data_IF_894105124779
#
_entry.id   IF_894105124779
#
_cell.length_a   1.000
_cell.length_b   1.000
_cell.length_c   1.000
_cell.angle_alpha   90.00
_cell.angle_beta   90.00
_cell.angle_gamma   90.00
#
_symmetry.space_group_name_H-M   'P 1'
#
loop_
_entity.id
_entity.type
_entity.pdbx_description
1 polymer ?
#
# COMPACT_ATOMS: atom_id res chain seq x y z
N UNK A 1 2.60 8.96 -8.34
CA UNK A 1 3.79 8.06 -7.15
C UNK A 1 3.33 7.74 -5.90
N UNK A 2 3.90 6.55 -5.15
CA UNK A 2 3.58 6.27 -4.32
C UNK A 2 4.91 6.23 -2.86
N UNK A 3 4.92 7.02 -1.66
CA UNK A 3 5.49 7.14 -0.77
C UNK A 3 4.84 7.14 0.90
N UNK A 4 5.72 5.99 1.59
CA UNK A 4 6.77 4.95 1.34
C UNK A 4 6.18 4.03 0.49
N UNK A 5 6.40 3.69 -0.87
CA UNK A 5 6.54 2.33 -1.82
C UNK A 5 6.51 1.17 -1.23
N UNK A 6 7.53 0.68 -0.13
CA UNK A 6 7.99 -0.39 0.24
C UNK A 6 8.36 0.14 2.41
N UNK A 7 8.59 -0.89 3.04
CA UNK A 7 8.71 -0.14 4.57
C UNK A 7 9.03 -1.81 5.19
N UNK A 8 9.25 -1.67 6.58
CA UNK A 8 8.68 -2.32 7.68
C UNK A 8 7.72 -1.92 8.27
N UNK A 9 6.93 -2.14 8.87
CA UNK A 9 5.81 -1.42 10.00
C UNK A 9 6.49 -2.77 10.99
N UNK A 10 6.21 -1.69 12.11
CA UNK A 10 6.59 -2.73 13.79
C UNK A 10 5.22 -3.17 13.84
N UNK A 11 5.19 -4.30 15.02
CA UNK A 11 4.36 -4.64 15.54
C UNK A 11 3.36 -3.63 16.51
N UNK A 12 1.77 -3.65 16.34
CA UNK A 12 0.92 -2.38 16.69
C UNK A 12 1.13 -0.83 16.13
N UNK A 13 1.96 -1.18 15.09
CA UNK A 13 1.93 0.19 14.39
C UNK A 13 1.20 0.86 13.39
N UNK A 14 0.87 1.55 12.84
CA UNK A 14 0.26 1.86 11.49
C UNK A 14 0.94 2.99 10.60
N UNK A 15 1.16 2.89 9.69
CA UNK A 15 2.00 3.80 8.73
C UNK A 15 0.77 4.36 7.89
N UNK A 16 1.22 5.54 7.38
CA UNK A 16 0.39 6.52 6.28
C UNK A 16 1.34 6.37 4.71
N UNK A 17 0.51 5.47 4.03
CA UNK A 17 1.06 5.40 2.74
C UNK A 17 0.08 6.54 1.67
N UNK A 18 1.21 7.77 1.23
CA UNK A 18 0.95 8.89 0.46
C UNK A 18 0.75 8.40 -0.96
N UNK A 19 -0.48 8.15 -1.89
CA UNK A 19 -0.42 8.06 -2.77
C UNK A 19 -0.64 9.44 -3.81
N UNK A 20 -0.27 9.54 -4.68
CA UNK A 20 -0.32 11.02 -5.82
C UNK A 20 -0.25 11.09 -6.82
N UNK A 21 -1.44 10.90 -7.69
CA UNK A 21 -2.21 11.08 -9.32
C UNK A 21 -0.96 12.20 -9.89
N UNK A 22 -0.27 11.23 -11.10
CA UNK A 22 0.77 12.29 -11.30
C UNK A 22 -0.92 13.48 -12.36
N UNK A 23 -0.45 14.78 -12.53
CA UNK A 23 -1.51 15.23 -13.62
C UNK A 23 -1.06 14.18 -14.89
N UNK A 24 -0.76 14.52 -15.67
CA UNK A 24 -0.05 14.36 -17.12
C UNK A 24 -0.86 12.63 -16.80
N UNK A 25 -0.96 11.92 -15.81
CA UNK A 25 -1.53 10.24 -16.10
C UNK A 25 -3.07 10.27 -15.61
N UNK A 26 -3.47 11.53 -15.21
CA UNK A 26 -5.04 11.73 -14.57
C UNK A 26 -5.68 11.14 -15.91
N UNK A 27 -6.24 10.20 -16.53
CA UNK A 27 -6.71 9.75 -17.12
C UNK A 27 -7.92 8.79 -16.35
N UNK A 28 -8.11 7.92 -16.70
CA UNK A 28 -9.80 7.32 -16.31
C UNK A 28 -9.22 5.82 -15.51
N UNK A 29 -8.77 6.93 -14.04
CA UNK A 29 -8.39 5.94 -12.85
C UNK A 29 -8.98 4.81 -12.08
N UNK A 30 -10.39 4.62 -13.15
CA UNK A 30 -11.28 3.68 -12.34
C UNK A 30 -10.78 2.29 -13.04
N UNK A 31 -9.79 1.92 -13.86
CA UNK A 31 -9.17 1.06 -14.24
C UNK A 31 -7.81 0.92 -13.21
N UNK A 32 -7.36 1.25 -12.32
CA UNK A 32 -6.28 1.64 -12.00
C UNK A 32 -6.51 0.88 -10.47
N UNK A 33 -5.23 0.25 -10.22
CA UNK A 33 -5.27 -1.10 -9.07
C UNK A 33 -3.85 -0.89 -8.32
N UNK A 34 -3.83 -0.77 -6.95
CA UNK A 34 -2.73 -1.10 -5.94
C UNK A 34 -2.86 -2.77 -5.56
N UNK A 35 -2.01 -3.18 -5.70
CA UNK A 35 -1.62 -4.56 -4.84
C UNK A 35 -0.54 -4.23 -3.97
N UNK A 36 -0.99 -4.28 -2.38
CA UNK A 36 -0.60 -4.11 -1.41
C UNK A 36 0.41 -5.46 -0.93
N UNK A 37 1.24 -6.20 -1.10
CA UNK A 37 2.06 -7.49 -0.30
C UNK A 37 2.43 -7.00 0.71
N UNK A 38 2.37 -8.01 2.13
CA UNK A 38 2.77 -8.43 2.98
C UNK A 38 3.40 -9.17 3.65
N UNK A 39 4.27 -9.34 4.27
CA UNK A 39 4.94 -10.78 4.89
C UNK A 39 5.39 -10.46 6.52
N UNK A 40 5.46 -11.56 7.37
CA UNK A 40 6.12 -11.41 8.61
C UNK A 40 7.43 -11.46 8.29
N UNK A 41 8.29 -10.25 9.15
CA UNK A 41 9.88 -10.08 9.56
C UNK A 41 10.19 -10.58 10.74
N UNK A 42 11.46 -11.36 10.94
CA UNK A 42 12.00 -11.94 11.83
C UNK A 42 12.57 -11.13 12.62
N UNK A 43 13.29 -9.79 11.82
CA UNK A 43 13.64 -9.02 12.59
C UNK A 43 13.41 -7.53 11.86
N UNK A 44 14.23 -6.10 12.43
CA UNK A 44 14.10 -5.26 12.08
C UNK A 44 14.62 -4.47 11.53
N UNK A 45 15.98 -5.18 11.18
CA UNK A 45 17.20 -5.12 10.50
C UNK A 45 17.16 -5.81 8.63
N UNK A 46 16.30 -6.45 8.57
CA UNK A 46 15.98 -6.73 7.06
C UNK A 46 15.45 -5.88 6.26
N UNK A 47 16.52 -6.55 4.93
CA UNK A 47 16.07 -5.43 3.96
C UNK A 47 14.79 -5.89 3.14
N UNK A 48 13.11 -5.60 3.18
CA UNK A 48 12.43 -6.15 2.56
C UNK A 48 12.10 -6.13 0.95
N UNK A 49 13.09 -5.98 0.45
CA UNK A 49 13.23 -6.56 -1.11
C UNK A 49 13.97 -7.72 -1.39
N UNK A 50 15.02 -7.98 -0.22
CA UNK A 50 15.83 -9.59 -0.15
C UNK A 50 14.50 -10.32 0.46
N UNK A 51 13.97 -10.09 1.00
CA UNK A 51 12.94 -10.96 2.13
C UNK A 51 11.93 -11.60 1.40
N UNK A 52 11.36 -10.51 0.00
CA UNK A 52 10.46 -10.65 -0.92
C UNK A 52 10.84 -11.49 -2.25
N UNK A 53 12.29 -11.32 -2.18
CA UNK A 53 12.93 -12.14 -3.77
C UNK A 53 13.13 -13.80 -3.04
N UNK A 54 13.52 -14.03 -1.44
CA UNK A 54 13.48 -15.25 -0.47
C UNK A 54 12.21 -15.91 -0.53
N UNK A 55 11.29 -15.27 -0.42
CA UNK A 55 9.77 -15.73 0.65
C UNK A 55 9.42 -16.96 -0.85
N UNK A 56 8.99 -18.27 -0.21
CA UNK A 56 7.96 -19.06 -0.48
C UNK A 56 6.43 -18.36 -0.82
N UNK A 57 5.83 -18.90 -2.03
CA UNK A 57 4.60 -17.09 -2.65
C UNK A 57 3.55 -17.54 -1.38
N UNK A 58 3.30 -18.59 -0.76
CA UNK A 58 2.45 -18.69 0.20
C UNK A 58 2.74 -17.81 1.48
N UNK A 59 3.90 -17.75 1.66
CA UNK A 59 4.63 -16.78 2.92
C UNK A 59 3.78 -15.40 2.30
N UNK A 60 3.57 -14.96 1.18
CA UNK A 60 2.84 -13.65 0.80
C UNK A 60 1.94 -13.40 1.15
N UNK A 61 0.90 -12.67 1.62
CA UNK A 61 -0.44 -12.09 1.44
C UNK A 61 -0.48 -10.76 0.31
N UNK A 62 -1.21 -10.87 -0.09
CA UNK A 62 -1.79 -10.01 -1.25
C UNK A 62 -2.97 -9.40 -0.78
N UNK A 63 -3.23 -7.95 -0.98
CA UNK A 63 -4.37 -7.12 -1.08
C UNK A 63 -4.26 -6.65 -2.00
N UNK A 64 -5.97 -6.28 -2.90
CA UNK A 64 -5.88 -5.73 -4.07
C UNK A 64 -7.07 -4.62 -3.91
N UNK A 65 -6.62 -2.86 -3.43
CA UNK A 65 -7.04 -1.88 -3.83
C UNK A 65 -7.84 -1.40 -5.04
N UNK A 66 -8.79 -0.89 -5.52
CA UNK A 66 -9.17 -0.34 -6.47
C UNK A 66 -9.93 1.33 -6.60
N UNK A 67 -8.92 1.57 -7.54
CA UNK A 67 -9.00 3.15 -7.84
C UNK A 67 -10.54 3.53 -8.01
N UNK A 68 -10.98 5.28 -7.52
CA UNK A 68 -12.26 5.63 -7.35
C UNK A 68 -12.05 7.04 -7.16
N UNK A 69 -12.48 8.05 -8.31
CA UNK A 69 -12.71 9.49 -8.21
C UNK A 69 -13.94 9.29 -7.23
N UNK A 70 -13.82 9.75 -5.58
CA UNK A 70 -14.80 10.18 -5.64
C UNK A 70 -15.60 11.53 -5.49
N UNK A 71 -16.63 11.35 -5.47
CA UNK A 71 -17.24 12.82 -4.88
C UNK A 71 -16.98 12.88 -3.74
N UNK A 72 -16.14 13.97 -3.16
CA UNK A 72 -16.03 14.47 -1.94
C UNK A 72 -17.58 14.24 -1.20
N UNK A 73 -17.58 12.89 -0.43
CA UNK A 73 -18.86 12.76 0.39
C UNK A 73 -18.09 13.17 1.92
N UNK A 74 -18.67 14.49 2.37
CA UNK A 74 -18.14 15.02 3.56
C UNK A 74 -18.46 13.77 4.96
N UNK A 75 -17.17 13.52 5.19
CA UNK A 75 -17.52 12.53 6.55
C UNK A 75 -17.24 13.18 7.64
N UNK A 76 -18.96 14.10 8.00
CA UNK A 76 -18.95 14.01 8.99
C UNK A 76 -19.07 13.10 10.14
N UNK A 77 -17.86 13.51 11.13
CA UNK A 77 -17.91 13.07 12.30
C UNK A 77 -19.22 12.92 13.01
N UNK A 78 -19.18 12.07 13.47
CA UNK A 78 -20.63 12.17 14.61
C UNK A 78 -19.93 12.32 16.05
N UNK A 79 -19.93 13.23 16.47
CA UNK A 79 -19.34 13.43 17.88
C UNK A 79 -20.69 12.48 18.56
#
# INVERSE_FOLDING_TARGET
RVRPSSGLIKSDKTEEVYVYLVPDQAGDVSKDKFLIMAMGAQNENVDPNQLFRDAAKDKIMQHKLKCSIGMQENMQSKN
#
